data_IF_622823718682
#
_entry.id   IF_622823718682
#
_cell.length_a   1.000
_cell.length_b   1.000
_cell.length_c   1.000
_cell.angle_alpha   90.00
_cell.angle_beta   90.00
_cell.angle_gamma   90.00
#
_symmetry.space_group_name_H-M   'P 1'
#
loop_
_entity.id
_entity.type
_entity.pdbx_description
1 polymer ?
#
# COMPACT_ATOMS: atom_id res chain seq x y z
N UNK A 1 25.67 -3.46 6.18
CA UNK A 1 24.17 -4.30 5.71
C UNK A 1 22.83 -4.40 6.81
N UNK A 2 22.48 -2.74 6.31
CA UNK A 2 21.63 -2.10 7.57
C UNK A 2 20.47 -1.05 7.02
N UNK A 3 20.29 -0.55 6.01
CA UNK A 3 19.48 0.37 5.56
C UNK A 3 17.93 0.37 5.42
N UNK A 4 17.51 -1.03 4.76
CA UNK A 4 16.38 -1.58 4.14
C UNK A 4 15.11 -1.76 5.28
N UNK A 5 15.29 -1.88 6.41
CA UNK A 5 14.27 -2.20 7.22
C UNK A 5 13.97 -0.59 7.68
N UNK A 6 14.66 0.40 7.88
CA UNK A 6 14.63 1.69 7.78
C UNK A 6 13.63 2.54 7.12
N UNK A 7 13.75 1.79 5.64
CA UNK A 7 12.67 2.35 4.80
C UNK A 7 11.16 2.10 4.81
N UNK A 8 11.35 0.24 5.37
CA UNK A 8 10.09 0.15 5.25
C UNK A 8 9.74 0.20 6.65
N UNK A 9 10.32 0.10 7.60
CA UNK A 9 9.27 1.21 9.16
C UNK A 9 9.02 2.59 8.86
N UNK A 10 9.60 3.45 7.84
CA UNK A 10 9.38 4.83 7.08
C UNK A 10 7.84 4.87 6.76
N UNK A 11 7.62 3.48 6.12
CA UNK A 11 6.04 3.78 5.14
C UNK A 11 4.74 2.86 6.31
N UNK A 12 5.70 2.10 6.99
CA UNK A 12 4.10 0.81 8.23
C UNK A 12 4.04 1.42 9.47
N UNK A 13 5.39 2.82 9.87
CA UNK A 13 4.20 3.41 10.91
C UNK A 13 3.05 4.16 10.66
N UNK A 14 3.33 5.35 9.69
CA UNK A 14 2.05 6.18 9.44
C UNK A 14 1.03 4.73 8.96
N UNK A 15 1.09 3.95 8.24
CA UNK A 15 0.08 3.03 8.28
C UNK A 15 -0.75 2.09 9.43
N UNK A 16 0.19 1.71 10.21
CA UNK A 16 0.19 1.19 11.37
C UNK A 16 -1.11 2.18 12.45
N UNK A 17 -0.25 3.38 12.35
CA UNK A 17 -1.14 4.62 12.84
C UNK A 17 -2.44 4.71 12.43
N UNK A 18 -2.50 4.95 11.55
CA UNK A 18 -3.76 5.24 10.63
C UNK A 18 -4.96 3.66 10.74
N UNK A 19 -4.37 2.77 11.01
CA UNK A 19 -5.06 1.62 10.95
C UNK A 19 -5.62 1.67 12.85
N UNK A 20 -4.61 2.04 13.56
CA UNK A 20 -5.35 2.70 14.73
C UNK A 20 -6.07 3.34 14.79
N UNK A 21 -6.08 4.58 14.06
CA UNK A 21 -6.82 5.61 14.35
C UNK A 21 -8.49 5.32 13.76
N UNK A 22 -8.15 4.46 12.47
CA UNK A 22 -9.50 4.50 11.95
C UNK A 22 -10.32 3.19 13.18
N UNK A 23 -9.59 2.37 13.42
CA UNK A 23 -10.48 1.54 14.79
C UNK A 23 -10.78 2.75 15.81
N UNK A 24 -10.57 3.39 16.72
CA UNK A 24 -11.24 4.22 17.43
C UNK A 24 -11.96 5.47 16.66
N UNK A 25 -12.01 5.50 15.33
CA UNK A 25 -13.16 6.63 14.66
C UNK A 25 -13.96 4.88 14.74
N UNK A 26 -14.03 3.93 14.08
CA UNK A 26 -15.04 2.89 14.13
C UNK A 26 -15.59 3.11 15.98
N UNK A 27 -14.98 2.46 16.74
CA UNK A 27 -15.46 2.83 18.28
C UNK A 27 -16.14 3.62 18.55
N UNK A 28 -15.88 5.02 18.76
CA UNK A 28 -16.69 6.59 18.97
C UNK A 28 -17.60 6.13 17.76
N UNK A 29 -17.74 5.73 16.55
CA UNK A 29 -18.92 5.43 16.00
C UNK A 29 -20.04 5.14 16.19
N UNK A 30 -19.74 3.75 17.12
CA UNK A 30 -20.67 2.70 17.88
C UNK A 30 -20.67 3.09 19.31
N UNK A 31 -19.94 4.19 19.54
CA UNK A 31 -20.47 5.20 21.29
C UNK A 31 -21.45 6.14 20.62
N UNK A 32 -21.50 6.50 19.55
CA UNK A 32 -22.34 7.41 18.98
C UNK A 32 -21.66 9.07 19.27
N UNK A 33 -20.64 8.92 19.20
CA UNK A 33 -20.28 10.29 19.93
C UNK A 33 -19.23 11.03 18.93
N UNK A 34 -20.07 12.00 18.24
CA UNK A 34 -19.00 12.61 17.00
C UNK A 34 -17.85 13.32 16.95
N UNK A 35 -16.99 12.82 17.62
CA UNK A 35 -15.34 12.60 17.84
C UNK A 35 -15.05 11.77 16.60
N UNK A 36 -15.50 11.04 15.48
CA UNK A 36 -15.40 10.14 14.85
C UNK A 36 -14.94 11.02 13.34
N UNK A 37 -16.09 12.34 13.28
CA UNK A 37 -15.83 13.18 12.03
C UNK A 37 -14.42 14.11 12.34
N UNK A 38 -13.54 14.20 13.45
CA UNK A 38 -12.27 14.21 13.44
C UNK A 38 -11.27 13.27 13.07
N UNK A 39 -11.42 11.84 13.81
CA UNK A 39 -10.85 10.89 13.26
C UNK A 39 -10.79 10.43 12.14
N UNK A 40 -11.24 10.80 11.33
CA UNK A 40 -11.31 9.72 9.97
C UNK A 40 -11.03 10.61 9.15
N UNK A 41 -10.84 11.91 8.99
CA UNK A 41 -9.19 12.54 8.02
C UNK A 41 -8.24 12.66 8.46
N UNK A 42 -7.95 12.42 9.94
CA UNK A 42 -6.40 12.13 10.26
C UNK A 42 -6.15 11.35 9.83
N UNK A 43 -6.92 9.76 9.80
CA UNK A 43 -6.96 8.02 9.04
C UNK A 43 -6.49 8.54 7.82
N UNK A 44 -7.85 9.18 7.02
CA UNK A 44 -7.25 9.23 5.28
C UNK A 44 -5.84 10.19 5.35
N UNK A 45 -5.52 10.74 5.92
CA UNK A 45 -3.77 12.08 5.55
C UNK A 45 -3.11 11.14 6.04
N UNK A 46 -3.19 10.13 7.05
CA UNK A 46 -2.41 9.19 7.58
C UNK A 46 -1.81 8.31 6.66
N UNK A 47 -3.42 7.68 6.12
CA UNK A 47 -2.76 6.98 4.79
C UNK A 47 -2.55 7.24 3.90
N UNK A 48 -2.98 8.77 3.22
CA UNK A 48 -2.03 9.34 1.73
C UNK A 48 -0.41 9.39 2.37
N UNK A 49 -0.10 9.34 3.67
CA UNK A 49 1.55 9.87 3.88
C UNK A 49 2.36 8.85 3.46
N UNK A 50 1.32 7.49 4.19
CA UNK A 50 1.95 5.88 3.89
C UNK A 50 1.76 5.53 2.00
N UNK A 51 1.05 5.99 1.88
CA UNK A 51 0.84 5.78 0.61
C UNK A 51 1.72 6.87 -0.64
N UNK A 52 1.65 7.93 -0.52
CA UNK A 52 2.93 8.66 -0.51
C UNK A 52 4.92 8.23 -0.61
N UNK A 53 5.13 8.04 1.32
CA UNK A 53 6.23 7.74 1.38
C UNK A 53 6.47 6.22 0.26
N UNK A 54 5.33 5.17 0.39
CA UNK A 54 5.43 4.02 -0.62
C UNK A 54 5.51 4.81 -2.16
N UNK A 55 4.47 5.45 -2.61
CA UNK A 55 5.34 5.67 -3.93
C UNK A 55 6.58 6.23 -4.06
N UNK A 56 6.93 7.36 -3.10
CA UNK A 56 8.63 7.55 -3.62
C UNK A 56 9.55 6.62 -3.47
N UNK A 57 9.35 5.89 -2.03
CA UNK A 57 10.42 4.52 -2.56
C UNK A 57 10.24 3.73 -3.63
N UNK A 58 8.77 3.65 -3.91
CA UNK A 58 8.69 3.07 -5.35
C UNK A 58 9.74 3.22 -6.63
N UNK A 59 9.89 5.01 -6.55
CA UNK A 59 10.20 5.31 -7.54
C UNK A 59 12.13 5.33 -7.56
N UNK A 60 12.57 5.63 -6.23
CA UNK A 60 13.63 5.33 -5.61
C UNK A 60 14.26 3.55 -6.20
N UNK A 61 13.78 2.40 -5.92
CA UNK A 61 13.82 1.35 -6.50
C UNK A 61 13.94 1.22 -7.77
N UNK A 62 12.95 1.74 -8.64
CA UNK A 62 12.68 1.60 -9.67
C UNK A 62 14.25 2.23 -10.40
N UNK A 63 14.39 3.05 -9.93
CA UNK A 63 16.34 4.07 -10.78
C UNK A 63 16.73 3.14 -10.18
N UNK A 64 17.02 2.34 -9.03
CA UNK A 64 18.11 1.00 -8.85
C UNK A 64 18.26 0.21 -9.95
N UNK A 65 16.82 -0.45 -10.00
CA UNK A 65 16.38 -1.42 -11.16
C UNK A 65 16.48 -1.28 -12.54
N UNK A 66 16.77 -0.11 -12.78
CA UNK A 66 16.96 0.36 -14.30
C UNK A 66 18.33 0.18 -14.19
N UNK A 67 19.34 0.37 -13.39
CA UNK A 67 20.79 0.69 -13.04
C UNK A 67 21.35 -0.80 -12.60
N UNK A 68 20.29 -2.11 -13.21
CA UNK A 68 20.85 -3.14 -13.12
C UNK A 68 21.11 -3.98 -12.02
N UNK A 69 20.94 -3.01 -10.54
CA UNK A 69 21.20 -3.87 -9.32
C UNK A 69 19.88 -4.44 -8.70
N UNK A 70 19.48 -5.37 -9.48
CA UNK A 70 18.32 -6.34 -8.93
C UNK A 70 18.95 -7.49 -7.14
N UNK A 71 18.67 -6.60 -6.05
CA UNK A 71 18.75 -7.59 -4.88
C UNK A 71 17.57 -8.30 -4.52
N UNK A 72 17.72 -9.48 -3.94
CA UNK A 72 16.86 -10.02 -3.73
C UNK A 72 15.63 -9.88 -2.52
N UNK A 73 16.49 -8.49 -2.25
CA UNK A 73 15.55 -7.54 -0.95
C UNK A 73 14.78 -6.72 -1.35
N UNK A 74 14.24 -6.42 -2.85
CA UNK A 74 13.88 -5.81 -3.58
C UNK A 74 12.15 -6.48 -3.64
N UNK A 75 12.51 -7.83 -3.92
CA UNK A 75 11.41 -8.79 -4.16
C UNK A 75 10.54 -8.94 -2.71
N UNK A 76 11.24 -8.80 -1.10
CA UNK A 76 11.17 -8.91 -0.34
C UNK A 76 10.12 -7.87 0.37
N UNK A 77 10.32 -6.73 0.05
CA UNK A 77 10.14 -5.23 0.11
C UNK A 77 8.54 -5.21 -0.71
N UNK A 78 8.32 -5.64 -2.12
CA UNK A 78 7.22 -5.09 -2.63
C UNK A 78 6.33 -6.64 -2.00
N UNK A 79 6.67 -7.83 -1.89
CA UNK A 79 6.02 -8.66 -1.74
C UNK A 79 5.33 -8.84 -0.09
N UNK A 80 5.99 -7.59 0.67
CA UNK A 80 5.52 -7.28 2.01
C UNK A 80 4.37 -6.12 1.54
N UNK A 81 4.69 -5.09 1.13
CA UNK A 81 3.98 -3.64 0.56
C UNK A 81 2.42 -4.56 0.18
N UNK A 82 2.74 -5.48 -1.39
CA UNK A 82 1.63 -6.26 -1.57
C UNK A 82 0.40 -7.11 -0.60
N UNK A 83 1.05 -7.47 0.20
CA UNK A 83 0.11 -8.12 1.20
C UNK A 83 -0.28 -7.54 2.37
N UNK A 84 0.33 -5.93 2.80
CA UNK A 84 -0.13 -4.85 3.47
C UNK A 84 -1.30 -4.28 2.63
N UNK A 85 -1.46 -3.66 1.53
CA UNK A 85 -2.38 -3.16 0.43
C UNK A 85 -3.63 -3.97 0.97
N UNK A 86 -3.59 -4.69 -0.29
CA UNK A 86 -4.43 -6.02 -0.19
C UNK A 86 -5.28 -6.25 0.72
N UNK A 87 -4.60 -6.82 2.13
CA UNK A 87 -5.44 -6.57 3.62
C UNK A 87 -5.88 -5.64 3.89
N UNK A 88 -5.43 -4.19 3.57
CA UNK A 88 -6.09 -3.02 3.82
C UNK A 88 -7.24 -2.37 3.05
N UNK A 89 -7.30 -2.84 1.81
CA UNK A 89 -7.84 -2.55 0.59
C UNK A 89 -9.34 -3.58 1.31
N UNK A 90 -9.03 -4.78 1.60
CA UNK A 90 -10.13 -6.06 1.96
C UNK A 90 -11.26 -5.33 3.26
N UNK A 91 -10.19 -4.98 3.88
CA UNK A 91 -10.78 -4.46 5.56
C UNK A 91 -11.54 -2.96 4.82
N UNK A 92 -11.23 -2.17 4.53
CA UNK A 92 -11.84 -1.11 4.15
C UNK A 92 -13.09 -0.93 3.31
N UNK A 93 -13.01 -2.24 2.27
CA UNK A 93 -14.29 -1.83 1.38
C UNK A 93 -15.11 -3.18 2.75
N UNK A 94 -14.77 -3.77 2.83
CA UNK A 94 -15.56 -4.62 4.31
C UNK A 94 -16.33 -3.72 5.06
N UNK A 95 -15.41 -2.86 5.60
CA UNK A 95 -16.14 -1.73 6.81
C UNK A 95 -16.94 -0.73 5.56
N UNK A 96 -16.96 -0.41 4.91
CA UNK A 96 -17.77 0.43 3.60
C UNK A 96 -19.30 -0.54 3.52
N UNK A 97 -19.00 -1.34 3.09
CA UNK A 97 -20.76 -2.33 2.88
C UNK A 97 -20.97 -2.42 4.16
N UNK A 98 -20.48 -2.78 4.93
CA UNK A 98 -21.19 -2.86 6.92
C UNK A 98 -21.66 -1.55 6.68
N UNK A 99 -21.29 -0.11 6.68
CA UNK A 99 -22.43 0.66 7.00
C UNK A 99 -22.79 1.00 6.19
N UNK A 100 -23.17 0.44 4.94
CA UNK A 100 -24.20 0.84 3.71
C UNK A 100 -25.70 0.66 4.66
N UNK A 101 -26.12 -0.59 5.78
CA UNK A 101 -27.65 -0.21 6.40
C UNK A 101 -27.39 0.62 7.36
N UNK A 102 -26.24 1.20 7.75
CA UNK A 102 -26.56 2.26 8.75
C UNK A 102 -26.00 3.73 8.12
N UNK A 103 -26.37 4.27 7.30
CA UNK A 103 -25.90 5.58 5.94
C UNK A 103 -26.52 6.22 6.75
N UNK A 104 -27.85 6.59 7.31
CA UNK A 104 -28.32 7.54 7.89
C UNK A 104 -27.56 8.02 9.23
N UNK A 105 -27.28 7.10 10.09
CA UNK A 105 -26.64 7.33 11.41
C UNK A 105 -24.85 7.50 11.36
N UNK A 106 -24.75 8.32 10.68
CA UNK A 106 -23.11 8.81 9.87
C UNK A 106 -22.63 7.72 9.37
N UNK A 107 -23.16 6.84 8.82
CA UNK A 107 -22.25 5.63 8.05
C UNK A 107 -21.75 6.31 6.53
N UNK A 108 -22.23 7.43 6.32
CA UNK A 108 -22.37 8.18 4.75
C UNK A 108 -20.75 8.20 4.92
N UNK A 109 -20.29 9.03 6.10
CA UNK A 109 -19.07 9.19 6.42
C UNK A 109 -17.82 7.97 6.04
N UNK A 110 -18.34 7.27 6.69
CA UNK A 110 -17.50 6.32 6.96
C UNK A 110 -17.33 5.30 5.24
N UNK A 111 -18.19 5.15 4.59
CA UNK A 111 -18.36 4.99 3.26
C UNK A 111 -17.59 6.08 2.30
N UNK A 112 -17.96 7.46 2.72
CA UNK A 112 -17.36 8.86 1.60
C UNK A 112 -15.35 8.30 1.98
N UNK A 113 -15.16 7.76 3.33
CA UNK A 113 -13.56 8.03 3.10
C UNK A 113 -13.23 6.97 3.20
N UNK A 114 -13.76 5.87 2.96
CA UNK A 114 -13.38 3.86 2.98
C UNK A 114 -13.37 3.88 2.06
N UNK A 115 -14.50 3.92 0.93
CA UNK A 115 -14.30 3.72 -0.40
C UNK A 115 -13.01 4.13 -1.41
N UNK A 116 -13.12 5.75 -0.98
CA UNK A 116 -11.78 5.83 -2.36
C UNK A 116 -10.58 5.44 -1.57
N UNK A 117 -10.11 5.20 -0.02
CA UNK A 117 -8.86 4.97 0.18
C UNK A 117 -8.80 3.34 -0.03
N UNK A 118 -9.78 2.85 -0.16
CA UNK A 118 -9.64 0.94 -0.60
C UNK A 118 -9.22 1.04 -1.60
N UNK A 119 -10.31 2.10 -3.03
CA UNK A 119 -9.87 1.87 -4.28
C UNK A 119 -7.69 2.33 -4.26
N UNK A 120 -7.58 3.11 -3.70
CA UNK A 120 -6.28 4.11 -3.61
C UNK A 120 -5.30 2.87 -3.56
N UNK A 121 -5.35 1.90 -2.09
CA UNK A 121 -5.06 0.67 -1.78
C UNK A 121 -4.48 -0.16 -2.83
N UNK A 122 -5.85 -0.47 -3.78
CA UNK A 122 -6.07 -1.22 -4.48
C UNK A 122 -5.28 -0.85 -5.88
N UNK A 123 -4.94 0.02 -6.15
CA UNK A 123 -4.33 0.71 -6.81
C UNK A 123 -2.60 0.77 -7.21
N UNK A 124 -2.27 0.88 -5.65
CA UNK A 124 -1.21 0.79 -5.03
C UNK A 124 -0.70 -0.84 -5.04
N UNK A 125 -1.55 -1.39 -4.62
CA UNK A 125 -1.50 -3.52 -4.59
C UNK A 125 -1.01 -3.12 -6.28
N UNK A 126 -2.07 -3.16 -7.10
CA UNK A 126 -2.01 -3.16 -8.69
C UNK A 126 -0.91 -3.02 -9.47
N UNK A 127 -0.06 -1.47 -8.54
CA UNK A 127 1.19 -1.32 -9.45
C UNK A 127 2.37 -2.03 -8.80
N UNK A 128 2.67 -2.27 -7.71
CA UNK A 128 3.26 -3.52 -7.11
C UNK A 128 3.27 -4.57 -7.64
N UNK A 129 2.31 -5.68 -7.74
CA UNK A 129 1.85 -6.75 -8.71
C UNK A 129 2.33 -6.51 -10.03
N UNK A 130 2.20 -5.44 -10.62
CA UNK A 130 2.82 -5.43 -11.82
C UNK A 130 4.64 -5.33 -11.98
N UNK A 131 4.77 -4.42 -10.88
CA UNK A 131 5.92 -4.41 -10.77
C UNK A 131 6.96 -5.95 -10.53
N UNK A 132 6.85 -6.57 -9.81
CA UNK A 132 7.45 -8.20 -9.05
C UNK A 132 6.80 -8.77 -9.97
N UNK A 133 5.85 -8.52 -10.96
CA UNK A 133 5.93 -9.47 -12.61
C UNK A 133 7.00 -9.17 -13.53
N UNK A 134 7.64 -8.13 -13.63
CA UNK A 134 8.38 -7.40 -14.48
C UNK A 134 9.98 -7.69 -13.49
N UNK A 135 10.05 -7.77 -12.55
CA UNK A 135 11.50 -8.20 -12.00
C UNK A 135 11.42 -9.26 -12.30
N UNK A 136 10.09 -10.47 -11.95
CA UNK A 136 10.77 -11.73 -12.25
C UNK A 136 11.01 -12.23 -13.49
N UNK A 137 9.96 -11.29 -14.51
CA UNK A 137 10.66 -11.62 -16.20
C UNK A 137 12.35 -11.00 -16.00
N UNK A 138 12.91 -9.75 -15.46
CA UNK A 138 14.24 -9.73 -15.71
C UNK A 138 14.98 -10.46 -15.21
N UNK A 139 14.54 -10.97 -13.45
CA UNK A 139 15.79 -12.29 -13.42
C UNK A 139 16.29 -13.80 -13.82
N UNK A 140 14.35 -14.17 -14.76
CA UNK A 140 14.74 -14.97 -15.17
C UNK A 140 15.63 -15.63 -17.10
N UNK A 141 15.80 -14.16 -17.15
CA UNK A 141 15.94 -13.33 -18.39
C UNK A 141 17.72 -13.55 -18.34
N UNK A 142 18.18 -13.09 -17.14
CA UNK A 142 19.69 -12.43 -16.88
C UNK A 142 20.05 -14.18 -16.02
N UNK A 143 19.28 -15.42 -15.66
CA UNK A 143 19.62 -16.57 -15.55
C UNK A 143 19.86 -17.44 -16.78
N UNK A 144 19.36 -16.85 -17.92
CA UNK A 144 20.28 -17.37 -19.63
C UNK A 144 20.80 -16.43 -20.42
N UNK A 145 22.48 -16.76 -19.89
CA UNK A 145 23.17 -16.15 -20.74
C UNK A 145 23.51 -16.25 -21.71
N UNK A 146 22.81 -16.10 -22.50
CA UNK A 146 22.40 -16.96 -23.62
C UNK A 146 21.81 -15.90 -25.22
N UNK A 147 21.85 -14.96 -24.76
CA UNK A 147 21.72 -13.66 -25.82
C UNK A 147 22.52 -12.27 -25.88
N UNK A 148 23.54 -12.92 -25.75
CA UNK A 148 25.09 -11.56 -25.76
C UNK A 148 25.63 -11.94 -27.30
N UNK A 149 25.42 -13.26 -28.13
CA UNK A 149 26.50 -13.60 -29.21
C UNK A 149 25.18 -13.07 -30.44
N UNK A 150 24.23 -12.86 -30.65
CA UNK A 150 23.52 -13.12 -32.30
C UNK A 150 23.25 -11.31 -32.68
N UNK A 151 23.68 -10.33 -31.90
CA UNK A 151 24.20 -9.02 -32.34
C UNK A 151 25.10 -8.83 -33.04
N UNK A 152 26.22 -9.42 -32.91
CA UNK A 152 27.71 -9.33 -34.74
C UNK A 152 27.87 -10.74 -35.36
N UNK A 153 26.71 -10.61 -35.79
CA UNK A 153 27.12 -11.08 -37.29
C UNK A 153 26.57 -10.69 -38.64
#
# INVERSE_FOLDING_TARGET
MKPFDENVYKFLMPLFFSGVVFFLSFYFCILGVSLYLYSLPIYAFLLLISLFLFYQTDKNLHEFMKNGITTFTHYTFYHRCIGIYLMLSIVLFGVSIAYIPFYYNGGFVFVWYCAPMSILCFISFIQSQKRIKRLKKTLEHNDHPEDMDQLKL
#
